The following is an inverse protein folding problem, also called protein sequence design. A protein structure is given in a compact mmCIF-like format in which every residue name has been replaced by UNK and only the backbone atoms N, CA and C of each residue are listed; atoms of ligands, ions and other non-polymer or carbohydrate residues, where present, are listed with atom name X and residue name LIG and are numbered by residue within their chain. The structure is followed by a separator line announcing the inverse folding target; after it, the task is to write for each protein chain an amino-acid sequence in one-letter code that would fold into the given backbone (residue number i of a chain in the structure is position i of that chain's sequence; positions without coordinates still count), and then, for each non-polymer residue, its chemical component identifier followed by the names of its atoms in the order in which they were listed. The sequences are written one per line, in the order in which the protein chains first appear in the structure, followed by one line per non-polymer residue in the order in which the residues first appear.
data_IF_162207842111
#
_entry.id   IF_162207842111
#
_cell.length_a   1.000
_cell.length_b   1.000
_cell.length_c   1.000
_cell.angle_alpha   90.00
_cell.angle_beta   90.00
_cell.angle_gamma   90.00
#
_symmetry.space_group_name_H-M   'P 1'
#
loop_
_entity.id
_entity.type
_entity.pdbx_description
1 polymer ?
#
# COMPACT_ATOMS: atom_id res chain seq x y z
N UNK A 1 4.61 -38.41 13.32
CA UNK A 1 4.14 -38.07 12.23
C UNK A 1 2.93 -36.90 12.65
N UNK A 2 2.47 -37.19 13.29
CA UNK A 2 1.27 -35.83 14.09
C UNK A 2 1.80 -34.89 13.90
N UNK A 3 3.11 -34.68 14.73
CA UNK A 3 3.37 -32.99 15.16
C UNK A 3 4.16 -32.72 13.65
N UNK A 4 4.49 -33.44 12.39
CA UNK A 4 5.10 -33.09 11.21
C UNK A 4 3.74 -32.61 10.51
N UNK A 5 2.70 -33.03 10.62
CA UNK A 5 1.76 -32.59 10.19
C UNK A 5 0.92 -31.31 10.39
N UNK A 6 1.19 -31.10 11.64
CA UNK A 6 0.69 -29.52 12.16
C UNK A 6 1.94 -28.98 11.50
N UNK A 7 3.33 -28.75 11.83
CA UNK A 7 3.81 -28.03 11.04
C UNK A 7 3.94 -27.67 10.05
N UNK A 8 3.78 -28.84 8.88
CA UNK A 8 3.41 -28.33 7.28
C UNK A 8 2.15 -27.55 7.25
N UNK A 9 0.92 -27.61 8.30
CA UNK A 9 -0.08 -27.05 8.12
C UNK A 9 0.14 -25.76 8.34
N UNK A 10 0.76 -24.93 9.76
CA UNK A 10 1.41 -24.19 10.14
C UNK A 10 2.52 -22.65 8.81
N UNK A 11 3.35 -23.97 8.01
CA UNK A 11 3.87 -23.15 7.45
C UNK A 11 3.08 -22.91 5.97
N UNK A 12 2.28 -24.25 5.95
CA UNK A 12 1.03 -23.39 4.74
C UNK A 12 0.05 -21.82 4.67
N UNK A 13 -0.26 -22.04 6.60
CA UNK A 13 -0.68 -20.62 6.72
C UNK A 13 -0.10 -19.69 6.88
N UNK A 14 1.19 -20.10 6.90
CA UNK A 14 2.34 -18.88 7.32
C UNK A 14 2.34 -18.03 5.38
N UNK A 15 2.74 -18.93 4.75
CA UNK A 15 2.89 -18.70 3.41
C UNK A 15 1.63 -18.28 2.95
N UNK A 16 0.59 -18.73 2.92
CA UNK A 16 -0.99 -17.89 2.51
C UNK A 16 -0.97 -16.54 2.94
N UNK A 17 -0.66 -16.12 4.03
CA UNK A 17 -0.51 -14.96 4.99
C UNK A 17 0.00 -14.44 4.02
N UNK A 18 1.50 -14.59 4.19
CA UNK A 18 2.49 -13.68 3.19
C UNK A 18 2.00 -13.20 1.69
N UNK A 19 1.30 -14.30 0.86
CA UNK A 19 0.77 -14.03 -0.46
C UNK A 19 -0.15 -12.99 -0.49
N UNK A 20 -1.57 -13.23 0.70
CA UNK A 20 -2.11 -12.48 0.93
C UNK A 20 -2.03 -10.66 1.41
N UNK A 21 -1.11 -10.94 1.92
CA UNK A 21 -0.09 -9.64 2.20
C UNK A 21 0.22 -9.13 1.36
N UNK A 22 0.94 -9.72 0.36
CA UNK A 22 1.79 -8.92 -0.95
C UNK A 22 0.22 -9.01 -1.91
N UNK A 23 -0.65 -9.35 -2.28
CA UNK A 23 -1.70 -9.15 -2.81
C UNK A 23 -2.71 -7.97 -2.79
N UNK A 24 -2.50 -7.81 -1.40
CA UNK A 24 -2.90 -6.26 -0.70
C UNK A 24 -1.92 -5.02 -1.33
N UNK A 25 -1.06 -5.02 -0.92
CA UNK A 25 0.34 -4.40 -0.83
C UNK A 25 0.26 -3.85 -2.12
N UNK A 26 0.20 -4.87 -2.97
CA UNK A 26 0.41 -4.34 -4.42
C UNK A 26 -1.31 -3.96 -4.80
N UNK A 27 -2.28 -4.41 -4.42
CA UNK A 27 -3.24 -3.85 -5.08
C UNK A 27 -3.40 -2.45 -4.54
N UNK A 28 -3.21 -1.80 -3.26
CA UNK A 28 -3.13 -0.79 -2.47
C UNK A 28 -2.61 0.42 -3.53
N UNK A 29 -1.26 -0.19 -3.99
CA UNK A 29 -0.39 0.43 -4.66
C UNK A 29 -0.65 1.20 -6.03
N UNK A 30 -1.26 -0.40 -6.59
CA UNK A 30 -2.12 0.03 -7.76
C UNK A 30 -2.79 0.99 -8.09
N UNK A 31 -3.94 0.74 -7.38
CA UNK A 31 -5.07 1.53 -7.11
C UNK A 31 -4.82 3.24 -6.62
N UNK A 32 -3.83 3.77 -5.77
CA UNK A 32 -3.22 4.66 -5.37
C UNK A 32 -2.33 5.52 -6.90
N UNK A 33 -1.68 4.62 -7.80
CA UNK A 33 -1.08 4.89 -8.89
C UNK A 33 -2.22 5.45 -9.68
N UNK A 34 -3.41 4.41 -9.85
CA UNK A 34 -4.33 4.56 -11.39
C UNK A 34 -4.81 5.55 -10.56
N UNK A 35 -5.82 6.05 -9.84
CA UNK A 35 -6.60 7.27 -9.21
C UNK A 35 -5.70 8.34 -9.26
N UNK A 36 -4.47 8.37 -8.99
CA UNK A 36 -3.62 10.24 -9.05
C UNK A 36 -3.16 9.76 -10.60
N UNK A 37 -2.89 8.55 -11.06
CA UNK A 37 -2.79 9.25 -12.79
C UNK A 37 -4.25 9.35 -14.09
N UNK A 38 -5.81 9.44 -13.07
CA UNK A 38 -6.98 9.36 -13.76
C UNK A 38 -7.44 11.10 -13.46
N UNK A 39 -6.18 11.83 -12.39
CA UNK A 39 -6.54 13.12 -11.66
C UNK A 39 -8.07 12.73 -10.72
N UNK A 40 -8.40 11.91 -9.93
CA UNK A 40 -8.85 11.78 -9.59
C UNK A 40 -9.01 12.27 -7.89
N UNK A 41 -8.64 13.24 -6.86
CA UNK A 41 -7.86 12.91 -5.30
C UNK A 41 -9.21 13.16 -4.87
N UNK A 42 -10.01 13.52 -4.76
CA UNK A 42 -11.61 13.00 -4.06
C UNK A 42 -11.51 11.41 -4.12
N UNK A 43 -12.09 10.79 -4.91
CA UNK A 43 -11.96 9.31 -5.07
C UNK A 43 -10.67 8.67 -4.40
N UNK A 44 -9.32 8.99 -4.55
CA UNK A 44 -8.07 8.92 -3.74
C UNK A 44 -8.05 9.07 -2.10
N UNK A 45 -8.55 10.14 -2.15
CA UNK A 45 -8.91 10.29 -0.65
C UNK A 45 -10.15 9.62 0.12
N UNK A 46 -10.84 9.36 -0.57
CA UNK A 46 -12.54 8.42 -0.38
C UNK A 46 -12.00 6.77 -0.16
N UNK A 47 -10.66 6.55 -1.12
CA UNK A 47 -10.44 5.25 -1.09
C UNK A 47 -9.10 5.13 0.16
N UNK A 48 -8.14 6.00 0.66
CA UNK A 48 -7.15 6.14 1.46
C UNK A 48 -8.04 5.79 2.62
N UNK A 49 -9.05 7.08 2.90
CA UNK A 49 -10.16 6.86 4.34
C UNK A 49 -10.59 5.37 4.91
N UNK A 50 -10.88 4.48 3.54
CA UNK A 50 -11.63 3.51 3.88
C UNK A 50 -10.26 1.89 3.67
N UNK A 51 -8.86 2.39 3.83
CA UNK A 51 -8.18 1.48 3.52
C UNK A 51 -6.83 1.66 4.30
N UNK A 52 -6.41 2.84 4.63
CA UNK A 52 -5.45 3.28 5.58
C UNK A 52 -5.38 2.54 7.15
N UNK A 53 -5.93 1.94 8.01
CA UNK A 53 -6.26 1.65 8.76
C UNK A 53 -5.70 -0.25 8.81
N UNK A 54 -5.91 -0.80 7.45
CA UNK A 54 -5.52 -2.13 7.17
C UNK A 54 -4.11 -1.41 6.17
N UNK A 55 -3.71 -0.85 5.65
CA UNK A 55 -2.05 -0.07 5.54
C UNK A 55 -1.18 -0.38 6.63
N UNK A 56 -2.18 0.77 7.91
CA UNK A 56 -1.10 0.52 8.79
C UNK A 56 -0.98 -0.47 9.94
N UNK A 57 -1.87 -1.76 9.49
CA UNK A 57 -1.10 -3.59 10.36
C UNK A 57 -0.27 -4.23 9.33
N UNK A 58 -0.26 -3.29 8.24
CA UNK A 58 0.67 -4.50 7.42
C UNK A 58 2.15 -3.66 6.90
N UNK A 59 2.39 -2.53 7.61
CA UNK A 59 3.42 -1.04 7.53
C UNK A 59 3.74 -0.72 8.77
N UNK A 60 5.05 -0.28 8.48
CA UNK A 60 6.17 0.87 9.90
C UNK A 60 4.96 1.78 9.65
N UNK A 61 4.47 2.79 10.56
CA UNK A 61 3.55 3.67 10.44
C UNK A 61 4.58 5.26 9.75
N UNK A 62 5.74 4.86 10.46
CA UNK A 62 6.63 6.43 9.60
C UNK A 62 7.08 5.82 8.11
N UNK A 63 6.45 5.09 7.48
CA UNK A 63 6.72 5.10 6.04
C UNK A 63 5.58 5.36 5.03
N UNK A 64 3.82 5.01 5.98
CA UNK A 64 2.83 5.40 5.38
C UNK A 64 2.69 6.84 6.08
N UNK A 65 2.89 7.91 6.80
CA UNK A 65 2.87 9.37 7.44
C UNK A 65 2.77 10.56 6.13
N UNK A 66 3.90 10.03 5.88
CA UNK A 66 4.29 10.91 4.70
C UNK A 66 3.06 11.25 3.88
N UNK A 67 3.07 9.66 3.12
CA UNK A 67 1.54 9.73 1.89
C UNK A 67 0.60 9.65 2.52
N UNK A 68 0.26 9.52 3.91
CA UNK A 68 -1.32 10.24 4.46
C UNK A 68 -1.33 11.67 4.46
N UNK A 69 -0.11 12.46 4.84
CA UNK A 69 -0.15 13.61 5.13
C UNK A 69 -0.50 14.36 3.06
N UNK A 70 0.55 13.54 1.94
CA UNK A 70 0.36 14.31 0.76
C UNK A 70 -1.17 14.00 0.49
N UNK A 71 -1.92 12.88 0.12
CA UNK A 71 -3.40 12.58 0.16
C UNK A 71 -3.94 13.58 0.62
N UNK A 72 -3.82 13.68 2.48
CA UNK A 72 -5.43 14.40 2.72
C UNK A 72 -4.91 15.72 2.73
N UNK A 73 -3.37 16.59 1.73
CA UNK A 73 -3.48 17.69 1.30
C UNK A 73 -3.86 18.21 0.60
N UNK A 74 -4.19 17.07 -0.46
CA UNK A 74 -4.81 17.47 -1.99
C UNK A 74 -6.02 17.96 -1.98
N UNK A 75 -6.22 19.13 -2.56
CA UNK A 75 -7.66 19.54 -3.30
C UNK A 75 -8.73 18.27 -3.64
N UNK A 76 -10.33 18.46 -3.24
CA UNK A 76 -10.95 17.84 -3.69
C UNK A 76 -10.97 17.44 -5.51
N UNK A 77 -11.08 19.14 -5.52
CA UNK A 77 -10.91 19.33 -7.55
C UNK A 77 -10.14 19.54 -7.84
N UNK A 78 -9.58 19.04 -9.05
CA UNK A 78 -8.33 18.72 -9.73
C UNK A 78 -7.96 20.46 -10.23
N UNK A 79 -6.65 21.10 -10.18
CA UNK A 79 -6.14 22.12 -10.65
C UNK A 79 -4.37 21.74 -10.59
N UNK A 80 -4.07 23.08 -11.42
CA UNK A 80 -2.59 23.14 -11.66
C UNK A 80 -1.67 22.36 -10.32
N UNK A 81 -1.59 22.84 -9.18
CA UNK A 81 -1.25 22.51 -8.07
C UNK A 81 -1.60 21.10 -7.57
N UNK A 82 -2.80 20.72 -7.77
CA UNK A 82 -3.68 19.44 -7.23
C UNK A 82 -2.68 17.89 -8.41
N UNK A 83 -2.64 18.73 -10.02
CA UNK A 83 -1.81 17.70 -10.37
C UNK A 83 -0.51 17.60 -10.37
N UNK A 84 0.46 18.35 -10.00
CA UNK A 84 1.81 18.38 -9.05
C UNK A 84 1.72 17.49 -7.94
N UNK A 85 0.78 17.71 -7.30
CA UNK A 85 0.99 17.19 -5.93
C UNK A 85 0.51 15.65 -6.03
N UNK A 86 -0.56 15.36 -6.82
CA UNK A 86 -0.96 14.18 -7.22
C UNK A 86 0.40 12.88 -7.72
N UNK A 87 1.68 13.91 -8.63
CA UNK A 87 2.75 13.31 -9.62
C UNK A 87 3.80 13.01 -7.57
N UNK A 88 3.62 14.11 -6.50
CA UNK A 88 4.35 13.71 -5.45
C UNK A 88 3.57 12.16 -4.88
N UNK A 89 2.64 12.11 -4.66
CA UNK A 89 1.90 10.81 -4.17
C UNK A 89 2.28 9.71 -4.43
N UNK A 90 2.52 9.75 -6.15
CA UNK A 90 2.89 8.74 -6.91
C UNK A 90 4.03 8.22 -6.44
N UNK A 91 5.30 9.30 -6.16
CA UNK A 91 5.99 9.06 -5.93
C UNK A 91 6.53 8.64 -4.64
N UNK A 92 5.90 8.95 -3.81
CA UNK A 92 5.80 8.29 -2.33
C UNK A 92 5.15 7.27 -2.34
N UNK A 93 4.32 7.12 -2.94
CA UNK A 93 3.80 5.50 -2.89
C UNK A 93 4.41 4.63 -3.40
N UNK A 94 5.46 4.98 -4.58
CA UNK A 94 6.35 3.64 -5.08
C UNK A 94 7.33 3.18 -4.89
N UNK A 95 7.87 4.31 -3.53
CA UNK A 95 8.62 4.50 -2.85
C UNK A 95 8.42 3.30 -1.77
N UNK A 96 7.40 3.34 -0.67
CA UNK A 96 6.42 2.58 -0.05
C UNK A 96 6.37 1.36 -0.58
N UNK A 97 5.79 0.67 -1.85
CA UNK A 97 5.52 -0.12 -2.55
C UNK A 97 6.66 -0.94 -2.66
N UNK A 98 8.32 -0.11 -3.09
CA UNK A 98 9.30 -1.15 -3.15
C UNK A 98 9.92 -1.58 -2.08
N UNK A 99 9.98 -0.61 -0.80
CA UNK A 99 9.89 -0.98 0.44
C UNK A 99 9.15 -2.08 1.22
N UNK A 100 8.00 -2.35 0.67
CA UNK A 100 7.10 -3.63 1.22
C UNK A 100 6.95 -4.88 0.55
N UNK A 101 7.29 -4.63 -0.80
CA UNK A 101 7.25 -5.97 -1.60
C UNK A 101 8.44 -6.55 -1.45
N UNK A 102 7.84 -8.02 -1.03
CA UNK A 102 8.83 -9.12 -0.80
C UNK A 102 9.81 -9.65 -2.34
N UNK A 103 10.86 -9.45 -2.16
CA UNK A 103 11.49 -9.38 -3.19
C UNK A 103 12.55 -10.51 -2.59
N UNK A 104 13.48 -11.42 -3.37
CA UNK A 104 14.84 -11.78 -3.10
C UNK A 104 15.80 -11.46 -1.99
N UNK A 105 15.94 -9.68 -2.23
CA UNK A 105 16.73 -8.90 -1.57
C UNK A 105 16.43 -8.33 -0.20
N UNK A 106 14.95 -8.27 -0.30
CA UNK A 106 14.47 -8.28 1.53
C UNK A 106 14.10 -9.35 2.32
N UNK A 107 14.01 -10.13 1.64
CA UNK A 107 13.81 -11.55 2.68
C UNK A 107 15.01 -12.09 3.24
N UNK A 108 16.27 -11.70 2.82
CA UNK A 108 17.83 -12.42 2.81
C UNK A 108 18.98 -11.38 3.28
#
# INVERSE_FOLDING_TARGET
MKRIWIAVVLIALTVTCCISEQIYVKNFYTTIDTLAKEEKPKELKEYWKEKNDTAYIFSPHDMLDELAQSINALDDDPNAETKKDLNDVRAINKVYYENQRITPSNIF
#
